data_IF_305792559006
#
_entry.id   IF_305792559006
#
_cell.length_a   1.000
_cell.length_b   1.000
_cell.length_c   1.000
_cell.angle_alpha   90.00
_cell.angle_beta   90.00
_cell.angle_gamma   90.00
#
_symmetry.space_group_name_H-M   'P 1'
#
loop_
_entity.id
_entity.type
_entity.pdbx_description
1 polymer ?
#
# COMPACT_ATOMS: atom_id res chain seq x y z
N UNK A 1 43.86 -8.88 -29.77
CA UNK A 1 43.98 -8.04 -28.17
C UNK A 1 42.43 -7.99 -27.87
N UNK A 2 41.87 -8.48 -26.94
CA UNK A 2 40.64 -9.00 -26.45
C UNK A 2 40.09 -8.02 -25.57
N UNK A 3 39.35 -7.40 -25.88
CA UNK A 3 39.08 -6.26 -25.20
C UNK A 3 37.97 -6.71 -24.35
N UNK A 4 37.97 -7.21 -23.00
CA UNK A 4 36.96 -7.15 -21.76
C UNK A 4 36.96 -5.53 -21.39
N UNK A 5 35.52 -4.77 -21.53
CA UNK A 5 35.23 -3.65 -20.55
C UNK A 5 33.95 -4.12 -20.78
N UNK A 6 33.60 -3.43 -19.16
CA UNK A 6 31.87 -3.40 -19.02
C UNK A 6 31.04 -4.28 -18.99
N UNK A 7 31.31 -4.99 -17.59
CA UNK A 7 29.64 -5.84 -17.17
C UNK A 7 29.22 -4.51 -16.44
N UNK A 8 27.95 -4.84 -16.28
CA UNK A 8 27.23 -3.75 -15.63
C UNK A 8 26.47 -3.06 -16.21
N UNK A 9 25.28 -3.80 -17.02
CA UNK A 9 24.36 -2.54 -16.58
C UNK A 9 22.58 -3.71 -16.64
N UNK A 10 23.06 -3.65 -15.24
CA UNK A 10 21.81 -4.67 -14.71
C UNK A 10 20.52 -3.49 -15.16
N UNK A 11 19.86 -3.49 -16.16
CA UNK A 11 18.83 -2.28 -16.74
C UNK A 11 17.68 -3.22 -15.90
N UNK A 12 17.63 -2.97 -14.80
CA UNK A 12 16.31 -2.90 -13.98
C UNK A 12 15.12 -2.83 -15.13
N UNK A 13 14.17 -3.44 -15.21
CA UNK A 13 12.99 -2.68 -16.03
C UNK A 13 12.30 -1.87 -15.32
N UNK A 14 12.71 -0.61 -16.39
CA UNK A 14 12.26 0.80 -15.45
C UNK A 14 10.78 1.33 -16.31
N UNK A 15 10.44 0.27 -17.20
CA UNK A 15 9.24 0.40 -18.24
C UNK A 15 8.57 -0.76 -17.14
N UNK A 16 7.35 0.41 -16.65
CA UNK A 16 5.98 -0.42 -15.84
C UNK A 16 5.14 -0.73 -16.75
N UNK A 17 4.34 -1.99 -16.72
CA UNK A 17 3.49 -2.59 -17.82
C UNK A 17 2.10 -1.30 -18.07
N UNK A 18 2.09 -1.01 -19.96
CA UNK A 18 1.76 -0.43 -20.29
C UNK A 18 0.39 0.69 -19.24
N UNK A 19 0.53 1.67 -19.18
CA UNK A 19 -0.47 2.65 -18.50
C UNK A 19 -0.11 2.78 -17.13
N UNK A 20 0.91 2.41 -16.58
CA UNK A 20 1.37 3.12 -15.08
C UNK A 20 2.59 4.03 -14.98
N UNK A 21 3.07 5.22 -14.56
CA UNK A 21 3.70 5.61 -14.20
C UNK A 21 5.05 5.38 -13.41
N UNK A 22 5.68 4.47 -13.04
CA UNK A 22 6.87 4.17 -11.87
C UNK A 22 6.81 4.78 -11.40
N UNK A 23 6.36 4.21 -9.41
CA UNK A 23 6.48 4.82 -8.10
C UNK A 23 8.08 5.20 -8.56
N UNK A 24 9.15 5.29 -9.08
CA UNK A 24 10.11 6.26 -8.80
C UNK A 24 10.11 7.62 -9.59
N UNK A 25 8.94 7.46 -10.80
CA UNK A 25 8.87 8.48 -11.93
C UNK A 25 7.67 8.99 -10.75
N UNK A 26 6.75 9.40 -10.33
CA UNK A 26 5.39 9.51 -9.53
C UNK A 26 5.73 10.37 -8.69
N UNK A 27 6.66 9.75 -7.66
CA UNK A 27 6.77 10.60 -6.21
C UNK A 27 7.30 11.45 -6.42
N UNK A 28 6.48 13.01 -6.80
CA UNK A 28 6.87 14.20 -6.34
C UNK A 28 7.27 14.36 -4.66
N UNK A 29 8.79 14.91 -5.09
CA UNK A 29 9.11 15.87 -3.45
C UNK A 29 8.07 16.16 -2.64
N UNK A 30 7.43 17.04 -2.68
CA UNK A 30 6.31 17.61 -1.89
C UNK A 30 5.87 16.37 -0.71
N UNK A 31 5.12 15.37 -1.59
CA UNK A 31 4.55 14.42 -0.92
C UNK A 31 5.30 13.69 0.01
N UNK A 32 6.60 13.28 -0.63
CA UNK A 32 7.27 12.27 0.37
C UNK A 32 7.72 13.47 1.46
N UNK A 33 8.17 14.80 1.18
CA UNK A 33 8.62 15.64 2.43
C UNK A 33 7.60 15.86 3.39
N UNK A 34 6.29 16.00 2.94
CA UNK A 34 5.05 16.48 3.63
C UNK A 34 5.15 15.17 5.17
N UNK A 35 5.03 13.62 4.24
CA UNK A 35 5.12 12.29 5.00
C UNK A 35 6.43 12.52 6.31
N UNK A 36 7.43 12.91 5.82
CA UNK A 36 8.53 13.04 6.57
C UNK A 36 8.36 13.88 8.01
N UNK A 37 7.86 15.29 6.97
CA UNK A 37 7.20 16.35 8.12
C UNK A 37 6.46 15.68 9.33
N UNK A 38 5.29 15.04 8.52
CA UNK A 38 4.02 14.37 9.40
C UNK A 38 4.99 13.01 10.27
N UNK A 39 6.45 12.52 10.23
CA UNK A 39 6.87 11.71 10.95
C UNK A 39 7.03 10.37 10.70
N UNK A 40 6.94 9.85 9.31
CA UNK A 40 7.13 9.29 8.68
C UNK A 40 7.99 9.16 7.67
N UNK A 41 8.62 7.80 6.83
CA UNK A 41 9.35 7.72 6.02
C UNK A 41 8.74 6.87 5.13
N UNK A 42 9.11 7.26 3.62
CA UNK A 42 8.40 6.00 2.52
C UNK A 42 8.67 5.04 2.46
N UNK A 43 10.00 5.16 2.79
CA UNK A 43 10.98 4.02 2.37
C UNK A 43 10.54 2.65 4.00
N UNK A 44 9.63 3.13 4.57
CA UNK A 44 8.87 1.91 5.71
C UNK A 44 8.15 1.37 4.41
N UNK A 45 7.12 1.76 3.67
CA UNK A 45 6.34 1.00 3.08
C UNK A 45 6.83 0.51 1.61
N UNK A 46 8.18 0.72 1.52
CA UNK A 46 8.88 0.09 0.04
C UNK A 46 8.34 -1.06 -0.47
N UNK A 47 8.27 -2.24 0.37
CA UNK A 47 7.60 -3.35 -0.31
C UNK A 47 6.15 -3.57 -0.78
N UNK A 48 5.05 -1.99 0.03
CA UNK A 48 4.26 -2.03 -0.11
C UNK A 48 4.05 -1.44 -1.06
N UNK A 49 4.76 -0.38 -1.84
CA UNK A 49 4.69 0.24 -3.25
C UNK A 49 5.23 -0.48 -3.99
N UNK A 50 6.61 -1.28 -4.43
CA UNK A 50 6.73 -2.15 -5.19
C UNK A 50 5.89 -2.89 -5.64
N UNK A 51 5.53 -3.75 -4.56
CA UNK A 51 4.08 -5.11 -5.18
C UNK A 51 2.66 -3.94 -5.26
N UNK A 52 2.52 -3.15 -5.13
CA UNK A 52 1.21 -2.30 -5.88
C UNK A 52 1.79 -2.01 -7.66
N UNK A 53 3.51 -1.49 -7.58
CA UNK A 53 3.79 -0.91 -9.39
C UNK A 53 3.79 -2.22 -10.00
N UNK A 54 4.47 -3.70 -9.03
CA UNK A 54 4.10 -4.68 -9.82
C UNK A 54 2.80 -5.43 -10.16
N UNK A 55 1.74 -4.91 -9.21
CA UNK A 55 0.59 -5.70 -9.52
C UNK A 55 -0.20 -6.52 -10.45
N UNK A 56 -0.22 -7.45 -11.26
CA UNK A 56 -0.94 -8.06 -12.03
C UNK A 56 -2.24 -7.22 -12.01
N UNK A 57 -2.52 -7.73 -13.52
CA UNK A 57 -4.11 -7.87 -13.61
C UNK A 57 -4.70 -9.21 -12.70
N UNK A 58 -4.29 -10.12 -12.24
CA UNK A 58 -4.62 -11.46 -12.19
C UNK A 58 -4.61 -11.26 -10.44
N UNK A 59 -3.59 -10.08 -10.15
CA UNK A 59 -3.51 -9.93 -8.44
C UNK A 59 -5.00 -8.85 -8.02
N UNK A 60 -4.84 -8.15 -9.07
CA UNK A 60 -6.29 -7.12 -9.06
C UNK A 60 -7.30 -7.88 -8.98
N UNK A 61 -7.38 -8.91 -9.97
CA UNK A 61 -8.88 -9.31 -9.90
C UNK A 61 -9.22 -10.38 -8.51
N UNK A 62 -8.22 -10.79 -8.04
CA UNK A 62 -8.63 -11.62 -6.42
C UNK A 62 -8.41 -10.96 -5.59
N UNK A 63 -8.12 -9.69 -5.43
CA UNK A 63 -8.43 -8.82 -4.26
C UNK A 63 -9.87 -8.20 -4.57
N UNK A 64 -9.76 -7.95 -5.79
CA UNK A 64 -11.56 -7.48 -5.88
C UNK A 64 -12.75 -8.70 -6.00
N UNK A 65 -12.09 -10.00 -5.57
CA UNK A 65 -12.90 -10.89 -5.72
C UNK A 65 -13.02 -11.26 -4.36
N UNK A 66 -11.92 -11.04 -3.35
CA UNK A 66 -11.83 -11.11 -1.70
C UNK A 66 -12.99 -10.16 -1.29
N UNK A 67 -12.87 -8.48 -1.89
CA UNK A 67 -13.56 -7.63 -1.29
C UNK A 67 -15.06 -7.92 -1.60
N UNK A 68 -15.51 -7.87 -2.53
CA UNK A 68 -16.59 -8.02 -3.08
C UNK A 68 -17.66 -9.50 -2.89
N UNK A 69 -17.06 -10.64 -2.43
CA UNK A 69 -17.46 -12.12 -2.13
C UNK A 69 -16.92 -12.46 -0.19
N UNK A 70 -16.41 -11.14 0.37
CA UNK A 70 -15.98 -10.88 1.60
C UNK A 70 -17.21 -11.27 2.45
N UNK A 71 -18.47 -10.79 2.42
CA UNK A 71 -19.79 -10.71 2.76
C UNK A 71 -20.13 -12.20 3.29
N UNK A 72 -19.59 -13.28 2.52
CA UNK A 72 -19.91 -14.86 2.55
C UNK A 72 -18.69 -15.20 3.70
N UNK A 73 -17.56 -14.57 4.11
CA UNK A 73 -16.47 -15.96 4.42
C UNK A 73 -16.43 -14.81 5.66
N UNK A 74 -16.36 -15.89 6.77
CA UNK A 74 -16.28 -15.81 8.50
C UNK A 74 -15.38 -15.15 8.77
N UNK A 75 -13.80 -15.59 8.44
CA UNK A 75 -12.57 -15.19 8.61
C UNK A 75 -12.06 -13.84 8.40
N UNK A 76 -12.40 -13.31 7.30
CA UNK A 76 -12.11 -11.83 6.75
C UNK A 76 -13.66 -10.90 6.17
N UNK A 77 -13.97 -10.22 6.43
CA UNK A 77 -15.12 -9.23 6.24
C UNK A 77 -14.85 -7.39 5.42
N UNK A 78 -14.50 -7.36 4.20
CA UNK A 78 -14.40 -5.49 3.96
C UNK A 78 -14.89 -4.77 4.91
N UNK A 79 -16.48 -5.19 5.16
CA UNK A 79 -17.19 -3.94 6.06
C UNK A 79 -16.54 -4.44 7.74
N UNK A 80 -16.65 -4.97 8.02
CA UNK A 80 -15.41 -5.55 9.11
C UNK A 80 -13.87 -4.53 9.11
N UNK A 81 -12.96 -4.48 7.88
CA UNK A 81 -11.80 -3.32 7.68
C UNK A 81 -12.02 -2.24 7.98
N UNK A 82 -13.36 -1.98 7.34
CA UNK A 82 -13.57 -0.26 6.60
C UNK A 82 -14.47 0.15 8.13
N UNK A 83 -14.66 -0.14 9.36
CA UNK A 83 -14.90 -0.17 10.73
C UNK A 83 -13.40 0.29 11.30
N UNK A 84 -12.67 -1.37 11.17
CA UNK A 84 -11.49 -1.19 12.36
C UNK A 84 -10.56 -0.10 11.68
N UNK A 85 -10.50 0.16 10.25
CA UNK A 85 -10.07 1.51 9.52
C UNK A 85 -10.02 2.94 10.68
N UNK A 86 -11.25 3.04 10.55
CA UNK A 86 -12.30 4.34 11.28
C UNK A 86 -11.28 4.40 12.87
N UNK A 87 -11.43 2.86 13.49
CA UNK A 87 -10.65 3.01 14.85
C UNK A 87 -9.38 3.31 15.20
N UNK A 88 -8.87 2.57 13.98
CA UNK A 88 -7.58 3.25 13.82
C UNK A 88 -6.76 4.20 13.38
N UNK A 89 -7.78 4.83 12.24
CA UNK A 89 -7.66 6.40 12.38
C UNK A 89 -7.85 7.30 13.05
N UNK A 90 -8.66 6.94 14.31
CA UNK A 90 -9.08 7.57 15.75
C UNK A 90 -7.83 7.22 16.40
N UNK A 91 -7.14 6.42 16.43
CA UNK A 91 -6.19 6.02 17.89
C UNK A 91 -5.30 6.66 16.77
N UNK A 92 -4.85 6.87 15.57
CA UNK A 92 -3.50 7.69 15.14
C UNK A 92 -3.74 8.98 15.04
N UNK A 93 -5.11 9.75 15.34
CA UNK A 93 -5.04 11.08 15.32
C UNK A 93 -4.53 11.45 16.54
N UNK A 94 -5.10 10.64 17.57
CA UNK A 94 -4.72 10.59 19.14
C UNK A 94 -3.09 10.84 19.62
N UNK A 95 -2.31 10.32 18.45
CA UNK A 95 -1.31 10.27 18.15
C UNK A 95 -0.30 11.37 18.01
N UNK A 96 -1.35 12.14 17.23
CA UNK A 96 -0.49 13.38 16.10
C UNK A 96 -0.45 13.76 14.91
N UNK A 97 -0.68 12.00 14.59
CA UNK A 97 -0.28 11.23 13.19
C UNK A 97 -1.47 11.81 12.43
N UNK A 98 -2.51 12.77 12.22
CA UNK A 98 -3.73 13.07 11.60
C UNK A 98 -3.55 12.81 9.99
N UNK A 99 -2.83 13.48 9.82
CA UNK A 99 -2.25 14.12 8.31
C UNK A 99 -1.55 12.47 7.28
N UNK A 100 -1.04 11.81 8.42
CA UNK A 100 -0.36 10.40 7.81
C UNK A 100 -1.11 10.11 6.60
N UNK A 101 -2.29 9.56 7.32
CA UNK A 101 -3.60 8.64 5.97
C UNK A 101 -4.08 9.59 5.37
N UNK A 102 -4.15 10.82 4.97
CA UNK A 102 -4.73 11.66 3.73
C UNK A 102 -3.24 11.81 3.32
N UNK A 103 -1.98 11.67 3.23
CA UNK A 103 -0.93 12.26 2.55
C UNK A 103 -0.35 10.35 1.65
N UNK A 104 -0.65 9.16 3.03
CA UNK A 104 -0.74 7.78 2.17
C UNK A 104 -1.87 7.61 1.14
N UNK A 105 -2.66 7.84 1.39
CA UNK A 105 -4.13 7.98 0.17
C UNK A 105 -3.90 8.48 -1.03
N UNK A 106 -2.99 10.09 -0.90
CA UNK A 106 -2.69 10.84 -2.00
C UNK A 106 -1.65 9.85 -2.87
N UNK A 107 -0.60 9.39 -2.12
CA UNK A 107 1.25 8.80 -2.49
C UNK A 107 0.29 7.45 -3.34
N UNK A 108 -0.52 6.49 -2.74
CA UNK A 108 -1.10 5.26 -3.53
C UNK A 108 -1.88 5.91 -4.81
N UNK A 109 -3.00 6.80 -4.72
CA UNK A 109 -3.68 7.06 -5.88
C UNK A 109 -3.35 7.76 -6.66
N UNK A 110 -1.88 8.11 -6.91
CA UNK A 110 -1.31 8.76 -7.73
C UNK A 110 -0.56 7.40 -8.90
N UNK A 111 -0.39 6.26 -8.43
CA UNK A 111 0.24 5.62 -9.39
C UNK A 111 -0.38 4.72 -10.07
N UNK A 112 -1.85 5.19 -9.82
CA UNK A 112 -2.95 4.75 -11.38
C UNK A 112 -3.07 6.63 -11.97
N UNK A 113 -2.93 6.49 -13.52
CA UNK A 113 -3.40 7.79 -14.60
C UNK A 113 -4.75 7.70 -14.14
N UNK A 114 -5.35 9.44 -14.43
CA UNK A 114 -6.82 8.87 -14.32
C UNK A 114 -7.23 8.51 -15.61
N UNK A 115 -6.61 7.95 -16.33
CA UNK A 115 -7.50 7.21 -17.55
C UNK A 115 -7.61 5.54 -17.50
N UNK A 116 -6.44 5.66 -16.53
CA UNK A 116 -6.60 3.86 -15.55
C UNK A 116 -7.52 3.32 -14.57
N UNK A 117 -8.04 4.39 -14.33
CA UNK A 117 -9.10 4.05 -13.06
C UNK A 117 -10.21 3.19 -13.56
N UNK A 118 -9.73 1.99 -12.96
CA UNK A 118 -11.08 0.98 -12.94
C UNK A 118 -11.54 0.88 -11.41
N UNK A 119 -12.71 -0.20 -11.73
CA UNK A 119 -12.79 -0.36 -10.53
C UNK A 119 -11.98 -1.63 -9.52
N UNK A 120 -10.82 -2.45 -10.13
CA UNK A 120 -10.14 -3.11 -9.92
C UNK A 120 -8.33 -2.44 -9.58
N UNK A 121 -8.29 -1.30 -9.89
CA UNK A 121 -7.43 -0.18 -9.44
C UNK A 121 -8.08 0.30 -7.84
N UNK A 122 -8.88 0.84 -8.25
CA UNK A 122 -9.73 1.11 -6.94
C UNK A 122 -9.58 0.00 -5.55
N UNK A 123 -9.64 -0.85 -6.08
CA UNK A 123 -9.90 -2.35 -5.06
C UNK A 123 -8.47 -2.23 -4.74
N UNK A 124 -7.86 -1.98 -5.58
CA UNK A 124 -6.27 -2.14 -5.40
C UNK A 124 -5.57 -1.53 -4.33
N UNK A 125 -6.04 0.00 -4.70
CA UNK A 125 -5.89 1.07 -4.01
C UNK A 125 -5.62 1.14 -2.21
N UNK A 126 -7.72 0.51 -2.56
CA UNK A 126 -8.51 0.42 -0.73
C UNK A 126 -7.51 -0.59 0.00
N UNK A 127 -6.78 -1.34 -0.78
CA UNK A 127 -6.68 -2.76 0.11
C UNK A 127 -4.76 -2.56 0.53
N UNK A 128 -4.22 -2.22 -0.37
CA UNK A 128 -2.71 -1.14 0.20
C UNK A 128 -3.25 -0.07 0.98
N UNK A 129 -3.97 0.38 0.80
CA UNK A 129 -3.84 1.67 1.60
C UNK A 129 -4.33 0.78 3.13
N UNK A 130 -4.81 -0.32 3.21
CA UNK A 130 -5.24 -0.68 4.66
C UNK A 130 -3.92 -1.46 5.25
N UNK A 131 -3.26 -1.97 4.04
CA UNK A 131 -1.70 -2.48 4.64
C UNK A 131 -0.93 -1.52 5.12
N UNK A 132 -0.86 -0.15 4.08
CA UNK A 132 0.04 0.64 4.90
C UNK A 132 -0.52 1.53 5.87
N UNK A 133 -1.71 1.71 6.31
CA UNK A 133 -2.64 2.11 7.54
C UNK A 133 -1.88 0.95 8.77
N UNK A 134 -1.91 -0.38 8.18
CA UNK A 134 -2.04 -1.61 9.34
C UNK A 134 -0.28 -1.49 9.73
N UNK A 135 1.12 -1.07 8.97
CA UNK A 135 2.17 -0.84 9.20
C UNK A 135 2.15 0.37 10.38
N UNK A 136 1.43 1.60 10.28
CA UNK A 136 1.69 2.39 11.23
C UNK A 136 1.61 2.30 12.69
N UNK A 137 -0.05 1.33 12.31
CA UNK A 137 -0.95 0.87 14.00
C UNK A 137 0.16 0.15 14.83
N UNK A 138 0.81 -1.05 13.67
CA UNK A 138 1.71 -1.98 14.41
C UNK A 138 2.88 -1.23 14.81
N UNK A 139 3.60 0.40 14.41
CA UNK A 139 4.37 1.14 15.22
C UNK A 139 3.98 1.54 16.22
N UNK A 140 3.00 1.74 16.51
CA UNK A 140 2.00 2.15 17.76
C UNK A 140 1.35 1.25 18.76
N UNK A 141 1.57 -0.09 18.86
CA UNK A 141 1.24 -1.12 19.28
C UNK A 141 1.49 -1.36 20.56
N UNK A 142 2.95 -0.79 20.86
CA UNK A 142 3.63 -0.50 22.35
C UNK A 142 2.98 0.41 23.18
N UNK A 143 2.18 1.36 22.72
CA UNK A 143 0.95 1.98 23.46
C UNK A 143 0.04 1.33 23.35
N UNK A 144 -0.62 0.21 22.21
CA UNK A 144 -1.93 0.05 22.45
C UNK A 144 -1.70 -1.27 21.84
N UNK A 145 -1.86 -2.20 22.61
CA UNK A 145 -1.84 -3.55 22.07
C UNK A 145 -2.81 -4.04 21.15
N UNK A 146 -4.09 -3.44 20.92
CA UNK A 146 -5.06 -4.19 20.09
C UNK A 146 -5.09 -3.53 18.77
N UNK A 147 -4.02 -2.32 18.26
CA UNK A 147 -3.18 -2.09 17.32
C UNK A 147 -2.68 -2.82 16.08
N UNK A 148 -2.05 -4.37 17.14
CA UNK A 148 -1.24 -5.23 16.55
C UNK A 148 -2.36 -6.18 15.97
N UNK A 149 -3.81 -6.31 16.33
CA UNK A 149 -4.59 -7.19 15.86
C UNK A 149 -5.79 -6.59 14.89
N UNK A 150 -5.87 -4.86 15.10
CA UNK A 150 -6.52 -4.51 13.45
C UNK A 150 -5.00 -4.29 12.59
N UNK A 151 -3.77 -3.87 12.65
CA UNK A 151 -2.79 -3.96 11.75
C UNK A 151 -3.48 -5.80 10.66
N UNK A 152 -2.82 -6.90 11.86
CA UNK A 152 -2.71 -8.14 11.31
C UNK A 152 -4.16 -8.02 9.95
N UNK A 153 -5.86 -7.91 10.71
CA UNK A 153 -6.82 -7.81 9.98
C UNK A 153 -6.52 -6.52 8.82
N UNK A 154 -6.15 -5.55 8.95
CA UNK A 154 -6.33 -4.77 7.72
C UNK A 154 -5.05 -4.84 6.62
N UNK A 155 -4.19 -5.52 6.44
CA UNK A 155 -3.42 -6.13 6.18
C UNK A 155 -3.40 -7.75 5.64
N UNK A 156 -4.81 -8.13 5.83
CA UNK A 156 -5.03 -9.89 5.38
C UNK A 156 -5.27 -10.12 3.88
N UNK A 157 -5.55 -8.94 3.07
CA UNK A 157 -6.33 -9.23 1.61
C UNK A 157 -4.77 -9.14 1.05
N UNK A 158 -4.04 -7.96 1.04
CA UNK A 158 -2.67 -8.18 0.52
C UNK A 158 -2.04 -9.15 0.75
N UNK A 159 -1.28 -9.54 2.31
CA UNK A 159 -0.55 -11.15 2.54
C UNK A 159 -1.27 -11.85 1.66
N UNK A 160 -2.33 -12.52 1.41
CA UNK A 160 -3.06 -13.46 1.38
C UNK A 160 -3.41 -13.48 -0.10
N UNK A 161 -3.13 -12.35 -1.63
CA UNK A 161 -2.73 -12.59 -2.83
C UNK A 161 -1.64 -12.34 -3.09
N UNK A 162 -0.34 -11.45 -2.30
CA UNK A 162 0.62 -10.81 -2.93
C UNK A 162 2.02 -11.44 -1.64
N UNK A 163 1.30 -12.61 -0.67
CA UNK A 163 2.30 -13.07 0.49
C UNK A 163 3.51 -12.34 1.18
N UNK A 164 3.03 -10.70 1.25
CA UNK A 164 3.82 -9.61 1.80
C UNK A 164 3.56 -10.61 3.43
N UNK A 165 4.31 -9.79 4.10
CA UNK A 165 4.29 -9.54 5.33
C UNK A 165 4.34 -8.21 5.44
N UNK A 166 3.09 -7.68 6.00
CA UNK A 166 3.37 -6.38 7.28
C UNK A 166 3.41 -6.50 8.41
#
# INVERSE_FOLDING_TARGET
MQDFDDVDRDQVRLDPPAGRASLTGVLYYPDILDLRLAGYELERFEELLLALDQASYKNALRVSKILRTSEATPIWNARRADQIELLVLDSIHEYGLAQVPQLLRRVLGRVFEDDTKNYLTIDLVTVFYWACLAQVAQDYAWREPRLMEWAEYLSYPVRAVFGIKV
#
